data_IF_641881588418
#
_entry.id   IF_641881588418
#
_cell.length_a   1.000
_cell.length_b   1.000
_cell.length_c   1.000
_cell.angle_alpha   90.00
_cell.angle_beta   90.00
_cell.angle_gamma   90.00
#
_symmetry.space_group_name_H-M   'P 1'
#
loop_
_entity.id
_entity.type
_entity.pdbx_description
1 polymer ?
#
# COMPACT_ATOMS: atom_id res chain seq x y z
N UNK A 1 -21.23 -31.22 -19.12
CA UNK A 1 -19.81 -31.05 -18.58
C UNK A 1 -19.84 -29.34 -18.79
N UNK A 2 -20.49 -28.47 -17.94
CA UNK A 2 -21.12 -26.89 -18.54
C UNK A 2 -19.71 -26.43 -18.04
N UNK A 3 -18.94 -25.86 -19.06
CA UNK A 3 -17.94 -24.93 -18.70
C UNK A 3 -18.10 -23.07 -18.36
N UNK A 4 -18.69 -22.92 -16.97
CA UNK A 4 -18.34 -21.87 -16.36
C UNK A 4 -17.26 -20.88 -16.68
N UNK A 5 -17.99 -20.19 -17.73
CA UNK A 5 -16.88 -18.97 -18.31
C UNK A 5 -16.69 -17.70 -17.11
N UNK A 6 -15.23 -17.51 -16.61
CA UNK A 6 -14.98 -17.08 -15.63
C UNK A 6 -14.96 -15.30 -16.36
N UNK A 7 -15.83 -14.75 -16.03
CA UNK A 7 -15.76 -13.50 -15.91
C UNK A 7 -13.95 -12.24 -15.48
N UNK A 8 -13.69 -11.22 -16.32
CA UNK A 8 -13.01 -10.71 -16.45
C UNK A 8 -12.76 -10.38 -14.80
N UNK A 9 -11.53 -10.73 -13.85
CA UNK A 9 -11.38 -10.34 -12.84
C UNK A 9 -11.22 -8.96 -12.95
N UNK A 10 -11.69 -8.32 -12.27
CA UNK A 10 -11.07 -6.88 -12.22
C UNK A 10 -9.39 -6.42 -11.42
N UNK A 11 -8.53 -5.89 -12.20
CA UNK A 11 -7.45 -6.13 -11.97
C UNK A 11 -7.53 -4.76 -10.81
N UNK A 12 -6.82 -5.98 -9.64
CA UNK A 12 -6.83 -5.00 -8.00
C UNK A 12 -5.65 -3.69 -8.61
N UNK A 13 -5.97 -2.48 -7.93
CA UNK A 13 -5.49 -1.56 -7.76
C UNK A 13 -3.85 -2.09 -7.49
N UNK A 14 -2.34 -2.32 -8.03
CA UNK A 14 -1.59 -2.35 -7.27
C UNK A 14 -0.89 -1.40 -6.07
N UNK A 15 -1.28 -2.46 -5.13
CA UNK A 15 -0.93 -0.89 -3.82
C UNK A 15 -0.06 -0.33 -3.56
N UNK A 16 0.00 0.67 -4.05
CA UNK A 16 1.32 1.69 -3.70
C UNK A 16 2.12 2.04 -2.10
N UNK A 17 3.19 1.92 -2.00
CA UNK A 17 3.40 2.74 -0.92
C UNK A 17 3.35 4.18 -0.35
N UNK A 18 2.35 4.28 1.25
CA UNK A 18 1.96 5.26 1.49
C UNK A 18 3.47 6.45 1.86
N UNK A 19 4.34 5.69 1.87
CA UNK A 19 5.74 6.42 2.13
C UNK A 19 6.33 6.79 0.97
N UNK A 20 6.17 5.92 -0.25
CA UNK A 20 6.89 6.32 -1.58
C UNK A 20 5.78 5.75 -2.25
N UNK A 21 5.07 7.20 -2.89
CA UNK A 21 3.82 7.47 -4.03
C UNK A 21 4.34 6.76 -5.30
N UNK A 22 5.48 6.83 -5.53
CA UNK A 22 6.22 6.64 -7.13
C UNK A 22 6.23 4.61 -7.07
N UNK A 23 6.49 4.46 -6.15
CA UNK A 23 6.58 2.83 -5.79
C UNK A 23 5.54 2.00 -5.50
N UNK A 24 5.83 0.97 -6.10
CA UNK A 24 4.92 -0.22 -5.80
C UNK A 24 4.76 -0.97 -4.26
N UNK A 25 4.05 -1.16 -3.47
CA UNK A 25 4.81 -2.23 -2.52
C UNK A 25 5.57 -3.10 -2.64
N UNK A 26 6.67 -3.49 -2.01
CA UNK A 26 7.60 -4.32 -2.67
C UNK A 26 7.29 -5.73 -1.20
N UNK A 27 6.64 -5.77 -0.15
CA UNK A 27 6.64 -6.25 0.84
C UNK A 27 6.19 -8.02 0.58
N UNK A 28 7.28 -8.88 0.27
CA UNK A 28 6.96 -9.80 -0.23
C UNK A 28 7.06 -11.20 0.77
N UNK A 29 6.49 -10.63 1.73
CA UNK A 29 6.21 -11.80 3.13
C UNK A 29 5.20 -12.63 2.66
N UNK A 30 4.64 -14.02 3.45
CA UNK A 30 3.92 -14.78 3.27
C UNK A 30 2.48 -13.94 4.29
N UNK A 31 1.16 -13.86 3.80
CA UNK A 31 0.02 -13.44 4.56
C UNK A 31 -0.13 -12.01 4.80
N UNK A 32 1.01 -11.47 3.95
CA UNK A 32 1.13 -9.86 3.62
C UNK A 32 -0.39 -9.38 2.52
N UNK A 33 -1.25 -8.40 3.15
CA UNK A 33 -2.63 -8.31 2.59
C UNK A 33 -2.31 -6.81 2.03
N UNK A 34 -1.24 -6.05 2.34
CA UNK A 34 -0.67 -5.06 1.89
C UNK A 34 0.42 -3.70 2.59
N UNK A 35 0.43 -2.65 1.64
CA UNK A 35 1.71 -2.12 2.80
C UNK A 35 1.78 -1.48 4.19
N UNK A 36 0.05 -1.77 4.49
CA UNK A 36 -0.28 -1.33 6.29
C UNK A 36 0.59 -2.40 6.87
N UNK A 37 0.58 -3.79 6.27
CA UNK A 37 1.54 -4.77 7.24
C UNK A 37 3.32 -4.22 7.20
N UNK A 38 3.45 -3.35 6.54
CA UNK A 38 4.80 -3.22 6.63
C UNK A 38 5.26 -2.68 8.10
N UNK A 39 6.23 -2.80 8.33
CA UNK A 39 6.47 -2.48 10.05
C UNK A 39 6.72 -1.24 9.62
N UNK A 40 7.40 -0.21 9.00
CA UNK A 40 7.62 1.08 8.54
C UNK A 40 6.70 1.79 8.17
N UNK A 41 5.52 1.08 7.42
CA UNK A 41 4.65 1.89 7.39
C UNK A 41 3.74 1.76 8.36
N UNK A 42 3.45 0.73 9.13
CA UNK A 42 2.62 0.52 10.64
C UNK A 42 3.53 1.77 11.35
N UNK A 43 4.33 1.93 11.89
CA UNK A 43 5.40 2.90 12.60
C UNK A 43 4.72 4.39 12.44
N UNK A 44 4.95 4.80 11.15
CA UNK A 44 4.96 6.38 10.77
C UNK A 44 3.42 6.63 10.77
N UNK A 45 2.58 5.47 9.98
CA UNK A 45 1.29 5.57 10.07
C UNK A 45 0.32 5.57 11.51
N UNK A 46 0.94 4.61 11.77
CA UNK A 46 0.23 4.86 13.35
C UNK A 46 0.10 5.66 14.49
N UNK A 47 1.20 6.43 14.47
CA UNK A 47 1.80 7.37 15.45
C UNK A 47 0.98 8.94 14.73
N UNK A 48 0.13 10.06 15.56
CA UNK A 48 -0.38 11.14 15.01
C UNK A 48 1.31 11.89 14.48
N UNK A 49 1.53 11.95 15.47
CA UNK A 49 2.85 12.60 15.51
C UNK A 49 3.69 12.83 13.60
N UNK A 50 4.29 11.49 13.70
CA UNK A 50 4.95 10.63 12.56
C UNK A 50 4.25 11.22 11.45
N UNK A 51 2.98 11.00 11.40
CA UNK A 51 1.74 10.91 10.25
C UNK A 51 1.94 12.49 10.24
N UNK A 52 1.82 13.06 10.52
CA UNK A 52 1.12 14.57 10.52
C UNK A 52 2.93 15.27 9.91
N UNK A 53 3.77 15.02 10.55
CA UNK A 53 5.09 15.22 10.00
C UNK A 53 5.42 14.46 8.40
N UNK A 54 5.62 14.05 8.52
CA UNK A 54 5.03 13.01 6.84
C UNK A 54 4.32 13.55 5.90
N UNK A 55 3.14 14.24 6.37
CA UNK A 55 2.04 14.63 5.23
C UNK A 55 2.49 16.26 5.20
N UNK A 56 3.63 16.95 6.24
CA UNK A 56 3.99 17.83 5.88
C UNK A 56 4.99 18.10 4.66
N UNK A 57 6.03 16.82 4.93
CA UNK A 57 6.82 16.50 4.25
C UNK A 57 6.53 16.10 2.79
N UNK A 58 5.81 15.30 2.48
CA UNK A 58 4.79 14.96 1.48
C UNK A 58 4.66 16.13 0.60
N UNK A 59 4.21 17.00 1.20
CA UNK A 59 3.60 18.86 0.57
C UNK A 59 4.75 19.33 0.21
N UNK A 60 5.75 19.49 1.02
CA UNK A 60 7.33 20.02 0.40
C UNK A 60 7.68 19.42 -0.24
N UNK A 61 7.92 18.43 -0.58
CA UNK A 61 8.34 17.52 -1.94
C UNK A 61 7.99 17.83 -3.34
N UNK A 62 6.08 18.00 -3.28
CA UNK A 62 5.92 18.49 -4.39
C UNK A 62 5.92 19.80 -5.13
#
# INVERSE_FOLDING_TARGET
MTSTESAPRRARPEAKCPLRPDEFCNLCQMNVTGPHDCGLVYLVMSDPDLRSEWGERRHAAR
#
